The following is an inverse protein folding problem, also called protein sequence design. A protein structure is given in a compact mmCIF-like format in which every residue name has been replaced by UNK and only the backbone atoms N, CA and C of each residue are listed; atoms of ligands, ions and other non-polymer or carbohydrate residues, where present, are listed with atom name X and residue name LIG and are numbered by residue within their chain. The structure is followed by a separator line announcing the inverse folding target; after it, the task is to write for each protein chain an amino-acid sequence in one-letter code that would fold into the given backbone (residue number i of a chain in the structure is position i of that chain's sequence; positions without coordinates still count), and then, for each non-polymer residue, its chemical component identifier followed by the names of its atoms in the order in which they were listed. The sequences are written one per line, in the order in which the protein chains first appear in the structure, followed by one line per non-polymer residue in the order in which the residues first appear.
data_IF_375879028984
#
_entry.id   IF_375879028984
#
_cell.length_a   1.000
_cell.length_b   1.000
_cell.length_c   1.000
_cell.angle_alpha   90.00
_cell.angle_beta   90.00
_cell.angle_gamma   90.00
#
_symmetry.space_group_name_H-M   'P 1'
#
loop_
_entity.id
_entity.type
_entity.pdbx_description
1 polymer ?
#
# COMPACT_ATOMS: atom_id res chain seq x y z
N UNK A 1 17.58 -31.77 11.75
CA UNK A 1 15.64 -31.05 11.38
C UNK A 1 16.09 -29.51 11.26
N UNK A 2 15.60 -28.63 10.19
CA UNK A 2 15.50 -27.41 10.20
C UNK A 2 14.14 -27.03 10.81
N UNK A 3 14.35 -26.36 11.67
CA UNK A 3 12.27 -25.67 12.17
C UNK A 3 12.47 -24.61 11.58
N UNK A 4 11.20 -24.21 10.84
CA UNK A 4 11.17 -23.17 10.45
C UNK A 4 10.02 -22.59 11.28
N UNK A 5 10.50 -20.76 11.64
CA UNK A 5 9.32 -20.33 12.23
C UNK A 5 8.79 -19.34 11.59
N UNK A 6 7.10 -19.97 11.12
CA UNK A 6 6.47 -19.19 9.93
C UNK A 6 5.78 -18.43 11.07
N UNK A 7 5.08 -17.43 10.54
CA UNK A 7 4.30 -16.57 11.19
C UNK A 7 3.45 -15.66 10.28
N UNK A 8 2.09 -15.96 10.40
CA UNK A 8 1.38 -15.48 9.46
C UNK A 8 0.49 -13.72 10.27
N UNK A 9 0.64 -12.37 9.38
CA UNK A 9 0.16 -11.33 10.01
C UNK A 9 -0.60 -11.15 8.72
N UNK A 10 -1.67 -10.12 9.40
CA UNK A 10 -2.95 -9.10 8.57
C UNK A 10 -1.88 -8.02 8.41
N UNK A 11 -2.04 -7.59 7.37
CA UNK A 11 -1.75 -6.53 7.02
C UNK A 11 -2.11 -5.84 6.44
N UNK A 12 -2.27 -4.12 6.19
CA UNK A 12 -3.61 -2.95 6.03
C UNK A 12 -2.67 -1.83 5.65
N UNK A 13 -2.68 -1.56 4.32
CA UNK A 13 -2.30 0.23 3.95
C UNK A 13 -3.59 0.66 3.10
N UNK A 14 -3.23 1.62 3.96
CA UNK A 14 -4.37 3.00 3.83
C UNK A 14 -3.80 3.82 3.33
N UNK A 15 -3.98 4.93 1.89
CA UNK A 15 -3.18 5.56 1.67
C UNK A 15 -4.49 6.80 1.22
N UNK A 16 -3.97 8.17 1.86
CA UNK A 16 -4.82 9.38 1.74
C UNK A 16 -4.12 10.29 0.71
N UNK A 17 -4.35 10.99 -0.46
CA UNK A 17 -3.37 11.29 -1.37
C UNK A 17 -4.16 12.48 -1.75
N UNK A 18 -3.41 13.71 -2.65
CA UNK A 18 -3.61 14.73 -3.12
C UNK A 18 -2.87 14.71 -4.54
N UNK A 19 -3.45 15.27 -5.77
CA UNK A 19 -3.28 15.31 -6.99
C UNK A 19 -3.87 16.30 -7.53
N UNK A 20 -2.89 17.00 -7.92
CA UNK A 20 -2.86 18.57 -8.29
C UNK A 20 -3.48 18.91 -10.01
N UNK A 21 -4.05 17.29 -10.55
CA UNK A 21 -5.57 17.73 -11.39
C UNK A 21 -5.38 16.67 -12.66
N UNK A 22 -6.50 16.64 -13.35
CA UNK A 22 -5.81 15.93 -14.49
C UNK A 22 -6.56 14.71 -14.22
N UNK A 23 -6.77 13.62 -15.35
CA UNK A 23 -7.22 12.37 -14.90
C UNK A 23 -5.71 11.59 -14.82
N UNK A 24 -5.98 10.32 -13.82
CA UNK A 24 -4.69 9.58 -13.72
C UNK A 24 -5.32 7.81 -12.80
N UNK A 25 -4.44 6.91 -12.90
CA UNK A 25 -4.68 5.63 -11.98
C UNK A 25 -3.70 5.74 -10.96
N UNK A 26 -4.45 5.61 -9.77
CA UNK A 26 -3.47 5.67 -8.93
C UNK A 26 -3.44 3.84 -8.59
N UNK A 27 -2.25 3.50 -8.01
CA UNK A 27 -2.10 2.23 -8.07
C UNK A 27 -1.29 1.85 -6.26
N UNK A 28 -1.93 1.33 -5.18
CA UNK A 28 -1.50 1.03 -3.79
C UNK A 28 -0.95 -0.10 -3.95
N UNK A 29 0.05 -0.52 -3.18
CA UNK A 29 0.65 -1.58 -2.94
C UNK A 29 1.32 -2.01 -1.60
N UNK A 30 1.04 -3.21 -1.14
CA UNK A 30 2.00 -3.87 -0.43
C UNK A 30 3.25 -4.94 -0.95
N UNK A 31 4.68 -4.33 -0.55
CA UNK A 31 5.55 -5.63 -1.23
C UNK A 31 5.87 -6.02 -0.15
N UNK A 32 6.21 -7.00 -0.84
CA UNK A 32 6.68 -7.82 0.59
C UNK A 32 8.48 -8.54 0.16
N UNK A 33 9.57 -7.90 0.48
CA UNK A 33 11.04 -8.16 0.12
C UNK A 33 11.42 -7.71 -0.90
N UNK A 34 10.80 -6.85 -1.16
CA UNK A 34 11.52 -5.59 -2.53
C UNK A 34 10.22 -6.25 -3.82
N UNK A 35 9.60 -7.32 -3.69
CA UNK A 35 8.82 -7.15 -4.79
C UNK A 35 7.36 -7.46 -4.22
N UNK A 36 6.36 -6.70 -5.68
CA UNK A 36 4.63 -6.71 -5.40
C UNK A 36 4.11 -7.70 -4.80
N UNK A 37 3.36 -7.69 -3.69
CA UNK A 37 2.81 -8.81 -3.24
C UNK A 37 0.96 -8.79 -3.02
N UNK A 38 0.53 -7.46 -3.30
CA UNK A 38 -0.55 -6.88 -2.96
C UNK A 38 -1.10 -5.57 -3.73
N UNK A 39 -2.41 -5.56 -4.52
CA UNK A 39 -2.08 -4.07 -4.95
C UNK A 39 -3.75 -3.91 -4.83
N UNK A 40 -3.92 -2.68 -4.95
CA UNK A 40 -5.34 -1.93 -5.16
C UNK A 40 -5.15 -0.86 -6.16
N UNK A 41 -5.91 -0.75 -7.15
CA UNK A 41 -5.97 0.57 -7.65
C UNK A 41 -7.74 1.00 -8.20
N UNK A 42 -7.65 2.13 -8.37
CA UNK A 42 -9.06 2.72 -8.80
C UNK A 42 -8.53 3.36 -10.09
N UNK A 43 -9.71 3.34 -11.22
CA UNK A 43 -9.60 3.61 -12.66
C UNK A 43 -9.97 4.98 -12.83
N UNK A 44 -8.55 5.80 -13.36
CA UNK A 44 -9.25 7.04 -14.02
C UNK A 44 -10.03 7.87 -13.19
N UNK A 45 -9.20 8.44 -11.93
CA UNK A 45 -9.66 9.31 -10.98
C UNK A 45 -9.23 10.16 -11.72
N UNK A 46 -10.39 11.76 -11.54
CA UNK A 46 -10.24 12.95 -12.25
C UNK A 46 -10.08 13.86 -10.93
N UNK A 47 -9.26 14.26 -10.93
CA UNK A 47 -8.46 15.21 -9.97
C UNK A 47 -9.01 16.87 -10.47
N UNK A 48 -9.72 17.23 -9.39
CA UNK A 48 -10.35 18.54 -9.72
C UNK A 48 -9.17 19.84 -8.63
N UNK A 49 -8.29 19.24 -8.70
CA UNK A 49 -7.30 20.66 -8.29
C UNK A 49 -6.90 20.46 -6.53
N UNK A 50 -6.64 21.60 -6.15
CA UNK A 50 -6.19 21.49 -4.84
C UNK A 50 -6.81 21.63 -3.90
N UNK A 51 -7.03 20.47 -2.76
CA UNK A 51 -7.93 20.63 -1.92
C UNK A 51 -8.63 19.51 -1.93
N UNK A 52 -8.44 18.35 -3.27
CA UNK A 52 -9.06 17.48 -3.62
C UNK A 52 -8.38 15.88 -2.66
N UNK A 53 -8.60 15.08 -1.57
CA UNK A 53 -8.49 14.03 -1.22
C UNK A 53 -9.08 12.74 -1.87
N UNK A 54 -8.32 11.84 -2.23
CA UNK A 54 -8.48 10.43 -2.79
C UNK A 54 -7.43 9.64 -1.78
N UNK A 55 -8.48 8.08 -1.49
CA UNK A 55 -7.84 7.33 -0.92
C UNK A 55 -7.91 6.17 -1.63
N UNK A 56 -6.96 4.85 -1.05
CA UNK A 56 -7.24 3.40 -1.52
C UNK A 56 -6.89 2.81 -0.18
N UNK A 57 -7.37 1.40 -0.17
CA UNK A 57 -6.90 0.90 0.36
C UNK A 57 -6.71 -0.73 0.34
N UNK A 58 -5.87 -1.34 0.53
CA UNK A 58 -5.48 -2.97 0.35
C UNK A 58 -4.97 -3.44 1.88
N UNK A 59 -5.86 -4.79 2.07
CA UNK A 59 -5.25 -5.95 2.87
C UNK A 59 -5.13 -7.42 2.23
N UNK A 60 -4.17 -7.40 3.06
CA UNK A 60 -3.30 -9.12 2.46
C UNK A 60 -2.80 -9.87 3.85
N UNK A 61 -3.38 -11.26 4.10
CA UNK A 61 -2.37 -11.92 4.78
C UNK A 61 -1.38 -12.83 4.44
N UNK A 62 0.01 -12.33 5.22
CA UNK A 62 1.18 -12.56 4.77
C UNK A 62 1.57 -13.25 5.28
N UNK A 63 2.61 -14.61 4.99
CA UNK A 63 3.24 -15.66 6.37
C UNK A 63 5.11 -14.94 5.97
N UNK A 64 5.50 -14.36 7.23
CA UNK A 64 6.86 -14.28 7.72
C UNK A 64 7.48 -14.87 8.30
N UNK A 65 9.02 -15.12 8.39
CA UNK A 65 9.64 -15.93 9.06
C UNK A 65 10.42 -15.28 10.42
N UNK A 66 9.87 -14.23 10.47
CA UNK A 66 10.29 -13.40 12.27
C UNK A 66 11.65 -12.66 11.86
N UNK A 67 12.72 -13.17 10.95
CA UNK A 67 13.19 -12.52 11.12
C UNK A 67 14.27 -11.80 10.32
N UNK A 68 14.20 -11.95 9.05
CA UNK A 68 14.62 -10.77 7.59
C UNK A 68 13.60 -10.92 6.72
N UNK A 69 12.36 -11.39 6.57
CA UNK A 69 11.45 -10.77 5.83
C UNK A 69 10.49 -10.20 6.35
N UNK A 70 10.21 -8.86 5.09
CA UNK A 70 9.96 -7.41 5.82
C UNK A 70 8.31 -7.27 4.76
N UNK A 71 7.85 -5.94 5.06
CA UNK A 71 6.49 -5.60 4.11
C UNK A 71 6.64 -4.22 3.87
N UNK A 72 6.73 -3.49 3.09
CA UNK A 72 6.55 -1.76 2.62
C UNK A 72 5.16 -1.61 2.16
N UNK A 73 4.82 -0.39 2.06
CA UNK A 73 3.98 0.19 1.22
C UNK A 73 3.68 1.12 0.51
N UNK A 74 4.43 0.59 -0.71
CA UNK A 74 4.42 1.62 -2.04
C UNK A 74 3.10 1.79 -2.96
N UNK A 75 3.25 3.56 -3.43
CA UNK A 75 2.20 3.77 -4.56
C UNK A 75 2.57 4.75 -5.40
N UNK A 76 2.00 4.48 -6.48
CA UNK A 76 1.98 5.27 -8.13
C UNK A 76 1.21 5.66 -8.97
N UNK A 77 1.10 6.98 -9.70
CA UNK A 77 -0.02 7.07 -10.42
C UNK A 77 0.81 7.55 -11.73
N UNK A 78 0.35 7.27 -12.79
CA UNK A 78 0.65 7.36 -14.34
C UNK A 78 -0.08 8.73 -14.66
N UNK A 79 -0.59 9.71 -13.93
CA UNK A 79 -0.52 11.00 -14.19
C UNK A 79 0.61 11.90 -14.18
N UNK A 80 0.32 12.96 -15.00
CA UNK A 80 1.45 13.81 -14.82
C UNK A 80 1.45 15.31 -13.33
N UNK A 81 2.78 15.20 -12.95
CA UNK A 81 2.71 16.12 -11.67
C UNK A 81 3.12 15.02 -10.69
N UNK A 82 3.31 15.83 -9.26
CA UNK A 82 3.14 15.12 -8.12
C UNK A 82 1.96 14.98 -7.31
N UNK A 83 1.66 13.60 -6.71
CA UNK A 83 1.05 13.22 -5.66
C UNK A 83 1.51 13.79 -4.35
N UNK A 84 0.87 13.86 -3.55
CA UNK A 84 1.55 14.12 -1.86
C UNK A 84 0.24 13.11 -1.22
N UNK A 85 1.10 12.63 -0.55
CA UNK A 85 0.15 11.31 0.78
C UNK A 85 0.40 12.21 1.88
N UNK A 86 -0.71 12.16 2.43
CA UNK A 86 -1.57 12.92 3.36
C UNK A 86 -0.67 12.57 4.56
N UNK A 87 -0.88 12.85 5.84
CA UNK A 87 -0.77 12.10 7.00
C UNK A 87 -1.39 11.00 7.88
N UNK A 88 -2.86 11.41 7.16
CA UNK A 88 -3.62 9.99 7.61
C UNK A 88 -3.77 8.90 7.03
N UNK A 89 -2.91 8.89 6.67
CA UNK A 89 -2.12 7.55 5.43
C UNK A 89 -2.06 6.68 6.40
N UNK A 90 -2.12 5.24 6.52
CA UNK A 90 -1.54 4.15 7.48
C UNK A 90 -1.18 3.14 6.89
N UNK A 91 -0.34 2.32 7.66
CA UNK A 91 0.22 1.22 7.55
C UNK A 91 0.36 0.38 8.66
N UNK A 92 -0.61 -0.58 8.85
CA UNK A 92 -0.41 -1.58 10.09
C UNK A 92 -0.31 -3.13 9.73
N UNK A 93 0.50 -3.43 10.83
CA UNK A 93 0.05 -4.82 10.94
C UNK A 93 0.65 -5.37 11.72
N UNK A 94 -0.26 -6.87 12.09
CA UNK A 94 -0.38 -7.74 13.45
C UNK A 94 -0.16 -9.04 13.24
N UNK A 95 0.05 -9.77 14.14
CA UNK A 95 0.45 -11.17 13.84
C UNK A 95 -0.94 -11.32 14.41
N UNK A 96 -1.19 -13.06 13.82
CA UNK A 96 -2.60 -13.24 13.68
C UNK A 96 -2.81 -15.22 14.12
N UNK A 97 -1.18 -15.59 13.54
CA UNK A 97 -0.72 -16.91 13.94
C UNK A 97 -0.04 -17.21 13.63
N UNK A 98 1.07 -18.58 14.05
CA UNK A 98 2.24 -19.17 14.03
C UNK A 98 1.86 -20.62 13.12
#
# INVERSE_FOLDING_TARGET
MCVYNIYLYFVQAHLTYSHGGGTYTPVLYIYKNGSGYNSVSSNNIVSYGGGHNDSLSCQVMVTMNGTSDYVDMRASHNGGGNATMKAYSTFAMFRVGA
#
